data_IF_977124495930
#
_entry.id   IF_977124495930
#
_cell.length_a   1.000
_cell.length_b   1.000
_cell.length_c   1.000
_cell.angle_alpha   90.00
_cell.angle_beta   90.00
_cell.angle_gamma   90.00
#
_symmetry.space_group_name_H-M   'P 1'
#
loop_
_entity.id
_entity.type
_entity.pdbx_description
1 polymer ?
#
# COMPACT_ATOMS: atom_id res chain seq x y z
N UNK A 1 19.03 40.84 -34.55
CA UNK A 1 19.41 39.27 -33.95
C UNK A 1 18.41 39.25 -32.52
N UNK A 2 17.46 39.01 -33.37
CA UNK A 2 15.85 38.03 -32.38
C UNK A 2 16.52 37.20 -31.44
N UNK A 3 17.66 36.70 -30.74
CA UNK A 3 17.79 35.17 -30.25
C UNK A 3 15.99 34.07 -30.15
N UNK A 4 15.89 33.22 -31.44
CA UNK A 4 14.91 32.54 -31.36
C UNK A 4 15.01 31.59 -30.40
N UNK A 5 14.13 32.16 -29.29
CA UNK A 5 13.81 31.64 -27.74
C UNK A 5 13.14 30.24 -28.34
N UNK A 6 14.20 29.27 -28.04
CA UNK A 6 13.58 27.76 -28.24
C UNK A 6 12.80 27.24 -27.03
N UNK A 7 11.65 27.10 -27.28
CA UNK A 7 10.43 26.98 -26.66
C UNK A 7 10.78 25.27 -26.00
N UNK A 8 11.02 25.10 -26.43
CA UNK A 8 11.62 23.53 -25.55
C UNK A 8 12.45 23.40 -24.94
N UNK A 9 13.29 24.10 -24.92
CA UNK A 9 14.27 24.39 -23.73
C UNK A 9 13.35 25.32 -22.51
N UNK A 10 12.91 26.74 -22.83
CA UNK A 10 12.35 26.83 -22.23
C UNK A 10 10.83 26.18 -21.31
N UNK A 11 10.49 25.09 -21.86
CA UNK A 11 9.29 24.19 -21.10
C UNK A 11 10.10 23.34 -20.47
N UNK A 12 11.65 22.97 -21.08
CA UNK A 12 12.15 21.81 -20.03
C UNK A 12 12.91 22.75 -18.62
N UNK A 13 13.25 24.17 -18.58
CA UNK A 13 13.72 24.87 -17.40
C UNK A 13 12.75 25.66 -16.62
N UNK A 14 11.10 25.47 -17.34
CA UNK A 14 9.94 25.93 -16.60
C UNK A 14 9.38 24.46 -15.64
N UNK A 15 9.70 23.15 -16.11
CA UNK A 15 9.33 21.99 -15.80
C UNK A 15 10.00 21.56 -14.50
N UNK A 16 11.50 22.08 -14.74
CA UNK A 16 12.59 22.19 -13.51
C UNK A 16 12.30 22.75 -12.54
N UNK A 17 12.01 23.92 -12.80
CA UNK A 17 11.48 25.26 -11.65
C UNK A 17 10.29 24.83 -10.78
N UNK A 18 9.45 24.36 -11.47
CA UNK A 18 8.05 23.94 -10.67
C UNK A 18 8.37 22.68 -10.31
N UNK A 19 9.24 21.61 -10.78
CA UNK A 19 9.58 20.75 -9.79
C UNK A 19 10.54 21.15 -8.60
N UNK A 20 11.50 21.85 -8.87
CA UNK A 20 12.40 22.53 -7.93
C UNK A 20 11.39 23.12 -6.52
N UNK A 21 10.37 23.57 -7.13
CA UNK A 21 9.84 24.61 -6.13
C UNK A 21 8.27 23.68 -5.58
N UNK A 22 8.17 22.49 -6.54
CA UNK A 22 6.88 21.55 -5.89
C UNK A 22 5.69 21.88 -6.22
N UNK A 23 5.54 22.62 -7.39
CA UNK A 23 4.14 23.30 -7.77
C UNK A 23 3.97 22.45 -8.61
N UNK A 24 4.65 21.56 -9.51
CA UNK A 24 4.52 20.77 -10.08
C UNK A 24 3.46 19.22 -9.51
N UNK A 25 1.96 19.79 -9.54
CA UNK A 25 0.79 18.74 -9.09
C UNK A 25 0.82 17.45 -9.89
N UNK A 26 1.81 16.43 -9.72
CA UNK A 26 2.13 15.27 -10.47
C UNK A 26 0.85 13.83 -10.01
N UNK A 27 0.09 14.46 -9.24
CA UNK A 27 -0.42 13.26 -8.57
C UNK A 27 -1.97 14.00 -7.97
N UNK A 28 -2.60 14.64 -9.11
CA UNK A 28 -3.83 14.86 -8.72
C UNK A 28 -5.11 13.67 -9.14
N UNK A 29 -4.78 12.19 -9.52
CA UNK A 29 -5.97 11.86 -9.10
C UNK A 29 -4.99 10.24 -7.90
N UNK A 30 -4.15 10.53 -6.93
CA UNK A 30 -3.61 10.05 -5.77
C UNK A 30 -4.65 10.30 -5.14
N UNK A 31 -5.54 10.69 -4.94
CA UNK A 31 -6.82 10.36 -3.38
C UNK A 31 -7.86 9.20 -4.12
N UNK A 32 -8.33 9.07 -5.48
CA UNK A 32 -8.77 8.59 -5.90
C UNK A 32 -8.55 6.89 -6.08
N UNK A 33 -7.09 7.08 -6.60
CA UNK A 33 -6.44 5.96 -6.08
C UNK A 33 -6.44 5.20 -5.18
N UNK A 34 -6.14 5.88 -4.35
CA UNK A 34 -5.99 5.33 -2.59
C UNK A 34 -7.51 4.36 -2.83
N UNK A 35 -8.86 5.17 -3.31
CA UNK A 35 -10.35 4.66 -2.81
C UNK A 35 -9.91 3.41 -3.85
N UNK A 36 -9.44 3.74 -4.63
CA UNK A 36 -10.17 2.48 -5.53
C UNK A 36 -9.24 0.97 -5.05
N UNK A 37 -7.93 1.30 -4.37
CA UNK A 37 -7.02 0.62 -3.35
C UNK A 37 -7.67 0.40 -2.30
N UNK A 38 -8.31 0.75 -1.48
CA UNK A 38 -9.34 0.40 -0.26
C UNK A 38 -10.63 -0.24 -0.76
N UNK A 39 -10.96 -0.37 -1.90
CA UNK A 39 -12.27 -1.29 -2.63
C UNK A 39 -11.36 -2.50 -2.84
N UNK A 40 -10.62 -2.46 -3.15
CA UNK A 40 -9.49 -3.84 -3.60
C UNK A 40 -9.05 -4.65 -2.70
N UNK A 41 -8.53 -4.06 -1.52
CA UNK A 41 -8.22 -4.00 -0.82
C UNK A 41 -9.53 -5.50 0.23
N UNK A 42 -11.04 -4.35 0.49
CA UNK A 42 -11.73 -5.00 0.95
C UNK A 42 -12.28 -6.69 0.25
N UNK A 43 -12.16 -5.96 -0.98
CA UNK A 43 -12.77 -7.47 -1.84
C UNK A 43 -11.84 -8.27 -1.68
N UNK A 44 -10.48 -8.25 -1.56
CA UNK A 44 -9.63 -9.21 -1.25
C UNK A 44 -9.59 -10.02 -0.15
N UNK A 45 -10.24 -9.25 0.66
CA UNK A 45 -10.28 -9.18 2.47
C UNK A 45 -11.83 -10.15 2.76
N UNK A 46 -12.39 -9.67 1.57
CA UNK A 46 -13.77 -10.54 2.01
C UNK A 46 -13.85 -11.92 1.10
N UNK A 47 -12.25 -12.19 0.17
CA UNK A 47 -12.80 -13.13 -0.45
C UNK A 47 -12.18 -14.24 0.60
N UNK A 48 -10.46 -13.68 0.84
CA UNK A 48 -9.88 -14.44 1.80
C UNK A 48 -10.45 -14.89 3.18
N UNK A 49 -11.43 -14.15 3.59
CA UNK A 49 -12.25 -14.28 4.72
C UNK A 49 -13.61 -15.45 4.41
N UNK A 50 -14.01 -15.31 3.55
CA UNK A 50 -14.28 -16.59 2.31
C UNK A 50 -13.62 -17.99 2.79
N UNK A 51 -12.63 -17.49 2.43
CA UNK A 51 -11.17 -18.78 2.12
C UNK A 51 -11.31 -19.08 3.90
N UNK A 52 -11.07 -18.63 4.72
CA UNK A 52 -11.25 -18.56 5.77
C UNK A 52 -12.63 -19.56 6.22
N UNK A 53 -13.35 -19.32 6.32
CA UNK A 53 -14.67 -19.68 7.30
C UNK A 53 -15.05 -20.97 6.49
N UNK A 54 -14.23 -21.40 5.10
CA UNK A 54 -14.40 -22.66 4.28
C UNK A 54 -13.17 -23.44 4.68
N UNK A 55 -12.26 -23.44 4.96
CA UNK A 55 -11.14 -23.76 5.53
C UNK A 55 -10.33 -24.38 4.56
N UNK A 56 -10.86 -23.27 2.95
CA UNK A 56 -10.00 -23.60 1.80
C UNK A 56 -8.51 -24.10 2.12
N UNK A 57 -7.78 -24.38 0.88
CA UNK A 57 -6.52 -24.48 0.97
C UNK A 57 -5.72 -22.71 0.93
N UNK A 58 -4.66 -23.29 1.50
CA UNK A 58 -3.61 -21.65 1.78
C UNK A 58 -3.65 -21.00 0.40
N UNK A 59 -3.02 -21.75 -0.38
CA UNK A 59 -2.40 -21.28 -1.77
C UNK A 59 -3.85 -20.29 -2.14
N UNK A 60 -4.62 -20.34 -1.70
CA UNK A 60 -6.23 -19.66 -2.36
C UNK A 60 -5.66 -18.02 -1.95
N UNK A 61 -4.89 -17.53 -0.95
CA UNK A 61 -5.03 -16.81 -0.48
C UNK A 61 -3.74 -15.89 -1.31
N UNK A 62 -2.98 -16.16 -1.86
CA UNK A 62 -1.85 -15.79 -2.65
C UNK A 62 -2.72 -15.73 -4.31
N UNK A 63 -3.54 -16.84 -4.42
CA UNK A 63 -4.29 -16.73 -5.84
C UNK A 63 -5.22 -15.13 -5.72
N UNK A 64 -5.57 -15.03 -4.43
CA UNK A 64 -6.69 -14.01 -4.31
C UNK A 64 -5.86 -12.51 -4.49
N UNK A 65 -5.00 -12.31 -3.87
CA UNK A 65 -4.31 -11.38 -3.31
C UNK A 65 -3.31 -10.69 -4.93
N UNK A 66 -2.44 -11.75 -5.33
CA UNK A 66 -1.70 -11.96 -6.50
C UNK A 66 -2.74 -11.38 -7.72
N UNK A 67 -3.76 -12.14 -8.01
CA UNK A 67 -5.09 -12.08 -9.02
C UNK A 67 -5.45 -10.57 -9.18
N UNK A 68 -5.86 -10.07 -7.94
CA UNK A 68 -6.10 -8.54 -7.91
C UNK A 68 -5.35 -8.16 -8.34
N UNK A 69 -4.47 -7.70 -7.56
CA UNK A 69 -2.99 -6.94 -7.52
C UNK A 69 -3.04 -6.84 -9.12
N UNK A 70 -2.65 -7.89 -9.49
CA UNK A 70 -2.08 -8.15 -10.90
C UNK A 70 -3.10 -7.59 -11.68
N UNK A 71 -4.97 -7.43 -11.38
CA UNK A 71 -5.58 -7.09 -12.41
C UNK A 71 -5.79 -5.88 -12.53
N UNK A 72 -5.63 -5.23 -11.01
CA UNK A 72 -5.70 -3.71 -10.75
C UNK A 72 -4.60 -2.97 -11.45
N UNK A 73 -3.47 -3.74 -11.13
CA UNK A 73 -1.92 -3.09 -11.79
C UNK A 73 -2.53 -3.11 -13.54
N UNK A 74 -3.19 -4.00 -14.52
CA UNK A 74 -3.17 -3.84 -15.68
C UNK A 74 -4.10 -2.59 -15.90
N UNK A 75 -5.16 -2.75 -15.38
CA UNK A 75 -6.26 -1.26 -15.48
C UNK A 75 -5.70 0.10 -15.17
N UNK A 76 -4.67 -0.11 -14.15
CA UNK A 76 -4.09 1.09 -13.57
C UNK A 76 -2.99 1.70 -15.10
N UNK A 77 -2.15 0.48 -15.18
CA UNK A 77 -1.00 0.83 -15.94
C UNK A 77 -1.60 1.07 -17.35
N UNK A 78 -2.54 0.58 -17.74
CA UNK A 78 -3.27 0.86 -19.40
C UNK A 78 -4.06 2.42 -18.84
N UNK A 79 -4.45 3.24 -17.86
CA UNK A 79 -5.14 4.28 -17.35
C UNK A 79 -4.36 5.51 -17.64
N UNK A 80 -3.28 5.04 -16.79
CA UNK A 80 -2.22 6.12 -16.22
C UNK A 80 -0.99 6.30 -16.22
N UNK A 81 -0.36 4.88 -16.71
CA UNK A 81 0.99 4.99 -17.22
C UNK A 81 2.17 3.99 -15.83
N UNK A 82 2.91 3.63 -15.96
CA UNK A 82 3.83 3.20 -15.06
C UNK A 82 4.31 3.73 -13.70
N UNK A 83 3.32 4.41 -13.26
CA UNK A 83 3.42 4.94 -11.39
C UNK A 83 5.07 4.97 -10.75
N UNK A 84 5.37 3.11 -11.29
CA UNK A 84 6.49 2.92 -10.40
C UNK A 84 7.71 2.99 -10.97
N UNK A 85 7.92 3.54 -11.77
CA UNK A 85 9.30 3.54 -12.61
C UNK A 85 10.16 4.09 -11.43
N UNK A 86 11.25 3.42 -11.23
CA UNK A 86 12.62 3.35 -10.55
C UNK A 86 13.05 5.11 -11.02
N UNK A 87 12.99 6.42 -9.73
CA UNK A 87 13.58 7.60 -10.68
C UNK A 87 14.97 7.31 -10.14
N UNK A 88 15.69 8.07 -11.09
CA UNK A 88 16.84 8.28 -10.79
C UNK A 88 17.14 9.49 -10.03
N UNK A 89 18.24 9.12 -8.81
CA UNK A 89 18.66 9.91 -7.58
C UNK A 89 17.71 10.13 -6.32
N UNK A 90 16.30 9.82 -6.75
CA UNK A 90 15.27 9.51 -5.65
C UNK A 90 14.57 8.38 -4.92
N UNK A 91 14.72 8.42 -3.45
CA UNK A 91 14.36 6.89 -3.04
C UNK A 91 13.34 6.15 -3.42
N UNK A 92 12.90 4.85 -4.12
CA UNK A 92 11.75 4.12 -4.54
C UNK A 92 10.92 3.54 -3.92
N UNK A 93 9.98 4.51 -3.56
CA UNK A 93 8.85 4.01 -2.71
C UNK A 93 8.38 2.73 -2.89
N UNK A 94 7.89 2.58 -4.50
CA UNK A 94 7.29 0.65 -4.54
C UNK A 94 8.47 -0.20 -4.21
N UNK A 95 9.87 0.00 -4.66
CA UNK A 95 10.99 -0.96 -4.13
C UNK A 95 10.87 -1.11 -2.84
N UNK A 96 10.84 0.05 -1.62
CA UNK A 96 10.83 -0.17 -0.41
C UNK A 96 9.62 -0.68 -0.10
N UNK A 97 8.37 -0.83 -0.78
CA UNK A 97 7.38 -1.76 0.38
C UNK A 97 7.64 -3.36 -0.65
N UNK A 98 7.92 -3.47 -1.68
CA UNK A 98 8.22 -4.76 -2.33
C UNK A 98 9.47 -5.12 -1.51
N UNK A 99 10.80 -4.57 -1.15
CA UNK A 99 11.75 -5.20 -0.36
C UNK A 99 10.67 -5.68 0.92
N UNK A 100 9.86 -5.08 1.73
CA UNK A 100 8.97 -5.61 2.71
C UNK A 100 8.25 -6.71 2.31
N UNK A 101 7.54 -6.56 1.15
CA UNK A 101 7.01 -7.91 0.82
C UNK A 101 7.56 -8.89 1.00
N UNK A 102 8.86 -9.41 0.18
CA UNK A 102 9.94 -10.31 0.15
C UNK A 102 10.15 -10.75 1.41
N UNK A 103 10.44 -9.38 2.32
CA UNK A 103 10.80 -10.12 4.10
C UNK A 103 9.33 -10.73 4.82
N UNK A 104 8.28 -10.63 4.27
CA UNK A 104 7.41 -10.97 4.85
C UNK A 104 7.58 -12.84 4.60
N UNK A 105 7.81 -12.80 3.43
CA UNK A 105 7.91 -14.26 3.09
C UNK A 105 8.86 -15.08 3.78
N UNK A 106 10.11 -14.10 3.92
CA UNK A 106 11.40 -14.97 4.55
C UNK A 106 10.99 -14.73 6.12
N UNK A 107 10.19 -14.13 6.81
CA UNK A 107 9.76 -13.95 7.98
C UNK A 107 9.20 -15.44 8.17
N UNK A 108 7.99 -15.43 7.11
CA UNK A 108 7.21 -17.12 7.25
C UNK A 108 7.90 -17.92 7.14
N UNK A 109 9.11 -17.92 5.85
CA UNK A 109 10.13 -19.52 6.01
C UNK A 109 10.22 -19.74 7.37
N UNK A 110 10.69 -18.64 7.79
CA UNK A 110 11.62 -18.88 9.38
C UNK A 110 11.03 -19.17 10.32
N UNK A 111 9.75 -18.45 10.47
CA UNK A 111 8.81 -18.91 11.63
C UNK A 111 8.38 -20.61 11.28
N UNK A 112 7.83 -20.90 10.34
CA UNK A 112 7.18 -21.99 9.41
C UNK A 112 7.47 -23.20 10.87
N UNK A 113 8.90 -23.63 11.05
CA UNK A 113 8.87 -24.80 11.91
C UNK A 113 9.03 -24.65 13.27
N UNK A 114 8.08 -23.48 13.78
CA UNK A 114 8.12 -22.95 14.80
C UNK A 114 6.31 -22.91 15.35
N UNK A 115 5.55 -22.71 13.84
CA UNK A 115 4.09 -22.92 14.02
C UNK A 115 3.36 -24.46 13.80
N UNK A 116 3.96 -25.86 13.50
CA UNK A 116 3.37 -26.80 13.87
C UNK A 116 1.80 -26.98 15.03
N UNK A 117 1.90 -26.67 15.86
CA UNK A 117 0.70 -27.05 17.23
C UNK A 117 -0.30 -25.81 16.88
N UNK A 118 -0.27 -25.12 15.60
CA UNK A 118 -1.08 -23.31 15.65
C UNK A 118 -2.20 -24.40 14.81
N UNK A 119 -3.63 -23.85 15.27
CA UNK A 119 -4.46 -24.39 14.70
C UNK A 119 -4.83 -23.33 12.92
N UNK A 120 -5.21 -23.85 12.18
CA UNK A 120 -5.34 -22.72 11.20
C UNK A 120 -6.00 -21.46 11.00
N UNK A 121 -6.72 -21.38 12.13
CA UNK A 121 -7.08 -20.17 12.08
C UNK A 121 -6.26 -18.81 12.61
N UNK A 122 -5.17 -19.84 13.76
CA UNK A 122 -4.03 -19.54 14.27
C UNK A 122 -2.99 -18.67 13.60
N UNK A 123 -2.85 -20.08 12.30
CA UNK A 123 -1.86 -19.93 11.19
C UNK A 123 -2.17 -18.54 10.72
N UNK A 124 -3.18 -18.30 9.94
CA UNK A 124 -3.84 -17.35 9.05
C UNK A 124 -3.55 -16.00 9.57
N UNK A 125 -4.19 -16.03 11.19
CA UNK A 125 -3.83 -14.80 11.95
C UNK A 125 -2.03 -14.10 12.04
N UNK A 126 -1.71 -15.23 12.17
CA UNK A 126 -0.18 -15.14 12.41
C UNK A 126 0.54 -14.34 10.81
N UNK A 127 0.22 -15.26 9.83
CA UNK A 127 0.61 -14.70 8.73
C UNK A 127 -0.39 -13.46 8.08
N UNK A 128 -1.43 -13.17 8.43
CA UNK A 128 -1.82 -11.99 8.22
C UNK A 128 -0.82 -11.10 8.95
N UNK A 129 -1.11 -11.15 10.14
CA UNK A 129 -0.53 -10.36 11.01
C UNK A 129 0.70 -9.91 11.02
N UNK A 130 1.84 -10.42 10.44
CA UNK A 130 3.15 -10.16 9.52
C UNK A 130 2.80 -10.03 8.73
N UNK A 131 1.91 -9.77 7.40
CA UNK A 131 1.72 -8.83 6.42
C UNK A 131 1.31 -7.41 6.99
N UNK A 132 0.63 -6.89 7.72
CA UNK A 132 -0.07 -6.09 8.22
C UNK A 132 1.03 -5.37 8.74
N UNK A 133 2.03 -5.80 9.89
CA UNK A 133 3.02 -5.30 10.52
C UNK A 133 4.05 -4.54 9.51
N UNK A 134 4.83 -5.23 8.55
CA UNK A 134 5.68 -5.20 7.74
C UNK A 134 4.87 -4.40 6.43
N UNK A 135 3.63 -4.00 6.09
CA UNK A 135 2.85 -3.03 5.34
C UNK A 135 3.25 -1.96 6.01
N UNK A 136 2.44 -1.71 7.43
CA UNK A 136 2.00 -0.52 8.26
C UNK A 136 3.31 0.03 8.17
N UNK A 137 4.52 -0.92 8.45
CA UNK A 137 6.18 -0.63 8.32
C UNK A 137 6.62 0.07 7.35
N UNK A 138 6.18 -0.54 6.03
CA UNK A 138 6.09 0.46 4.54
C UNK A 138 5.83 1.63 4.61
N UNK A 139 4.09 1.47 5.21
CA UNK A 139 3.46 2.65 5.11
C UNK A 139 4.54 3.84 5.71
N UNK A 140 4.91 3.66 6.99
CA UNK A 140 5.58 4.85 7.83
C UNK A 140 7.00 5.40 6.95
N UNK A 141 7.57 3.75 6.84
CA UNK A 141 8.93 4.03 5.81
C UNK A 141 8.85 5.43 4.36
N UNK A 142 7.51 5.04 3.62
CA UNK A 142 7.27 5.24 2.54
C UNK A 142 6.59 7.15 3.19
N UNK A 143 6.36 7.53 4.09
CA UNK A 143 5.50 8.87 4.40
C UNK A 143 6.79 9.48 4.85
N UNK A 144 8.08 8.83 5.24
CA UNK A 144 8.89 9.66 5.98
C UNK A 144 9.73 9.66 4.37
N UNK A 145 9.95 8.95 3.43
CA UNK A 145 10.17 8.97 2.36
C UNK A 145 10.33 10.11 1.55
N UNK A 146 8.55 10.45 1.66
CA UNK A 146 7.99 11.37 0.76
C UNK A 146 8.84 12.99 0.74
N UNK A 147 9.03 13.18 2.35
CA UNK A 147 9.96 14.01 1.99
C UNK A 147 11.25 14.57 1.08
N UNK A 148 11.71 13.67 0.61
CA UNK A 148 12.39 13.44 -0.60
C UNK A 148 11.92 14.18 -1.73
N UNK A 149 10.56 14.26 -1.84
CA UNK A 149 9.93 14.41 -3.43
C UNK A 149 8.80 15.20 -2.88
N UNK A 150 9.33 16.28 -1.48
CA UNK A 150 8.38 18.09 -1.22
C UNK A 150 6.87 17.37 -1.17
N UNK A 151 6.58 16.07 -0.79
CA UNK A 151 4.89 16.22 -0.91
C UNK A 151 4.63 16.51 0.55
N UNK A 152 3.53 17.19 0.37
CA UNK A 152 2.59 18.10 1.47
C UNK A 152 2.87 17.21 2.88
N UNK A 153 2.69 18.00 4.00
CA UNK A 153 2.95 17.17 4.79
C UNK A 153 1.46 16.48 5.16
N UNK A 154 0.41 16.86 5.17
CA UNK A 154 -0.75 16.26 5.35
C UNK A 154 -1.12 15.20 4.57
N UNK A 155 -0.24 14.92 2.83
CA UNK A 155 -0.12 13.66 2.30
C UNK A 155 0.36 12.89 3.06
N UNK A 156 1.53 13.18 3.66
CA UNK A 156 2.68 12.27 4.62
C UNK A 156 2.18 11.55 5.58
N UNK A 157 1.06 12.61 6.23
CA UNK A 157 0.41 12.11 7.44
C UNK A 157 -0.44 10.92 7.44
N UNK A 158 -1.15 11.05 5.82
CA UNK A 158 -2.28 9.58 5.76
C UNK A 158 -1.18 8.47 5.31
N UNK A 159 -0.27 8.27 5.25
CA UNK A 159 0.83 7.38 5.31
C UNK A 159 1.23 7.06 6.84
N UNK A 160 1.68 7.95 7.76
CA UNK A 160 1.79 7.89 9.19
C UNK A 160 0.91 7.03 9.67
N UNK A 161 -0.57 7.29 9.72
CA UNK A 161 -1.74 7.16 10.51
C UNK A 161 -2.14 5.53 9.55
N UNK A 162 -2.24 5.57 8.19
CA UNK A 162 -2.14 3.91 7.66
C UNK A 162 -1.10 3.24 8.24
N UNK A 163 0.04 3.48 8.45
CA UNK A 163 1.33 2.83 8.77
C UNK A 163 0.86 2.57 10.19
N UNK A 164 0.89 3.30 10.90
CA UNK A 164 0.66 2.41 12.41
C UNK A 164 -0.84 2.13 12.63
N UNK A 165 -1.95 2.31 11.94
CA UNK A 165 -3.01 1.54 12.14
C UNK A 165 -3.12 0.23 11.92
N UNK A 166 -2.52 0.09 10.74
CA UNK A 166 -1.81 -1.19 10.21
C UNK A 166 -0.79 -2.84 11.01
N UNK A 167 0.33 -1.69 11.43
CA UNK A 167 1.11 -2.18 12.37
C UNK A 167 -0.27 -3.04 13.97
N UNK A 168 -0.69 -1.85 14.43
CA UNK A 168 -1.42 -1.89 15.52
C UNK A 168 -2.52 -3.08 15.39
N UNK A 169 -3.10 -3.51 14.22
CA UNK A 169 -4.09 -3.80 13.62
C UNK A 169 -3.53 -5.62 13.26
N UNK A 170 -2.38 -5.89 12.82
CA UNK A 170 -1.42 -6.76 12.84
C UNK A 170 -1.10 -7.26 14.13
N UNK A 171 -1.05 -6.73 15.39
CA UNK A 171 -0.52 -7.21 16.88
C UNK A 171 -1.92 -7.19 17.02
N UNK A 172 -3.28 -6.75 17.28
CA UNK A 172 -4.28 -7.13 17.66
C UNK A 172 -5.25 -8.32 17.10
N UNK A 173 -4.67 -8.67 16.14
CA UNK A 173 -5.22 -9.58 14.94
C UNK A 173 -4.70 -10.82 15.11
N UNK A 174 -3.45 -11.10 16.33
CA UNK A 174 -2.07 -12.07 16.39
C UNK A 174 -2.84 -11.93 17.71
N UNK A 175 -3.09 -10.94 18.68
CA UNK A 175 -3.21 -11.48 20.07
C UNK A 175 -4.90 -11.71 20.62
N UNK A 176 -5.33 -10.97 20.11
CA UNK A 176 -7.25 -10.94 20.01
C UNK A 176 -7.60 -12.32 19.55
N UNK A 177 -8.26 -13.72 20.56
CA UNK A 177 -8.66 -14.41 19.76
C UNK A 177 -9.96 -14.33 18.99
N UNK A 178 -10.71 -13.85 18.67
CA UNK A 178 -12.17 -13.42 18.07
C UNK A 178 -12.09 -12.91 16.97
N UNK A 179 -10.55 -12.21 16.61
CA UNK A 179 -9.64 -11.76 15.24
C UNK A 179 -8.88 -12.92 14.89
N UNK A 180 -8.87 -13.77 15.65
CA UNK A 180 -8.27 -15.44 14.83
C UNK A 180 -9.37 -15.65 13.52
N UNK A 181 -10.25 -15.43 13.64
CA UNK A 181 -11.64 -15.86 12.85
C UNK A 181 -12.04 -14.86 12.08
N UNK A 182 -12.07 -13.72 12.97
CA UNK A 182 -12.42 -12.14 11.63
C UNK A 182 -11.75 -11.43 11.07
N UNK A 183 -10.22 -11.79 11.39
CA UNK A 183 -9.62 -11.09 10.93
C UNK A 183 -9.44 -10.35 9.93
N UNK A 184 -9.35 -11.43 8.45
CA UNK A 184 -9.64 -10.58 6.93
C UNK A 184 -10.94 -9.73 7.20
N UNK A 185 -12.15 -9.65 7.71
CA UNK A 185 -12.93 -9.33 7.64
C UNK A 185 -12.83 -7.58 8.27
N UNK A 186 -12.21 -7.83 9.30
CA UNK A 186 -12.27 -6.55 10.31
C UNK A 186 -10.99 -5.77 9.65
N UNK A 187 -9.79 -6.30 9.20
CA UNK A 187 -9.01 -5.64 8.22
C UNK A 187 -9.58 -5.26 6.90
N UNK A 188 -10.32 -6.21 6.22
CA UNK A 188 -10.84 -5.42 5.23
C UNK A 188 -11.86 -4.18 5.69
N UNK A 189 -12.54 -4.30 6.55
CA UNK A 189 -13.42 -3.30 6.78
C UNK A 189 -13.00 -1.76 7.36
N UNK A 190 -12.02 -1.85 8.52
CA UNK A 190 -10.62 -0.92 8.43
C UNK A 190 -10.20 -0.53 7.68
N UNK A 191 -9.85 -0.74 7.23
CA UNK A 191 -9.07 -0.78 5.76
C UNK A 191 -9.85 0.26 4.94
N UNK A 192 -11.16 -0.09 4.63
CA UNK A 192 -11.84 0.75 4.07
C UNK A 192 -12.31 2.31 4.27
N UNK A 193 -12.62 1.85 5.86
CA UNK A 193 -12.69 3.17 6.29
C UNK A 193 -12.07 4.26 6.26
N UNK A 194 -10.29 3.80 6.12
CA UNK A 194 -9.13 4.33 6.36
C UNK A 194 -9.48 5.36 5.15
N UNK A 195 -9.48 4.34 3.96
CA UNK A 195 -9.18 4.86 2.37
C UNK A 195 -10.25 6.37 2.43
N UNK A 196 -11.43 5.81 2.94
CA UNK A 196 -13.10 6.74 2.57
C UNK A 196 -12.30 7.80 3.62
N UNK A 197 -11.82 8.08 4.72
CA UNK A 197 -11.37 9.05 5.58
C UNK A 197 -10.50 10.00 4.84
N UNK A 198 -8.67 9.14 4.27
CA UNK A 198 -8.07 9.72 3.57
C UNK A 198 -8.44 10.52 1.82
N UNK A 199 -9.20 9.66 1.42
CA UNK A 199 -9.56 10.73 0.49
C UNK A 199 -10.72 11.62 0.82
N UNK A 200 -11.08 11.77 1.60
CA UNK A 200 -12.44 12.72 2.25
C UNK A 200 -11.07 14.03 2.81
N UNK A 201 -10.26 13.77 3.38
CA UNK A 201 -9.05 14.59 3.82
C UNK A 201 -8.05 14.99 2.45
N UNK A 202 -7.85 14.45 1.34
CA UNK A 202 -6.66 14.42 0.97
C UNK A 202 -7.60 15.27 -0.56
N UNK A 203 -8.72 15.01 -0.71
CA UNK A 203 -9.88 15.43 -1.77
C UNK A 203 -10.00 17.10 -1.25
N UNK A 204 -10.15 17.65 0.12
CA UNK A 204 -10.12 19.05 0.78
C UNK A 204 -9.56 20.03 0.13
N UNK A 205 -9.71 21.06 -0.40
CA UNK A 205 -8.41 22.35 -0.94
C UNK A 205 -8.30 22.86 0.03
#
# INVERSE_FOLDING_TARGET
MSEDVDRADLQRDLDRIKEAMGIAERYENAPEQWLGFGVVVAVACALSQYVVVERLPTYWFLVIWIGLFAAVGVVLNRRYGYAFEPGSNRPNVGFQILVLYVAAFAVQIVAASFLPALSYTEESAFVLGIVLVLLGTAYVVAGETMKAYHIRDRDRYAFHAGGLLLVVLGVAITTVDSLHVWGFAVFGGVYLAYALGSYWVLSRP
#
